data_IF_848645221936
#
_entry.id   IF_848645221936
#
_cell.length_a   1.000
_cell.length_b   1.000
_cell.length_c   1.000
_cell.angle_alpha   90.00
_cell.angle_beta   90.00
_cell.angle_gamma   90.00
#
_symmetry.space_group_name_H-M   'P 1'
#
loop_
_entity.id
_entity.type
_entity.pdbx_description
1 polymer ?
#
# COMPACT_ATOMS: atom_id res chain seq x y z
N UNK A 1 -10.20 2.17 4.77
CA UNK A 1 -9.12 1.28 5.19
C UNK A 1 -7.67 1.95 4.88
N UNK A 2 -6.90 1.79 5.09
CA UNK A 2 -5.46 2.05 4.29
C UNK A 2 -4.29 1.46 5.19
N UNK A 3 -2.82 1.10 4.75
CA UNK A 3 -2.04 0.66 5.12
C UNK A 3 -0.67 1.24 5.09
N UNK A 4 0.31 0.84 6.08
CA UNK A 4 1.77 1.46 5.27
C UNK A 4 2.41 0.56 4.72
N UNK A 5 1.84 -1.19 4.97
CA UNK A 5 2.57 -2.13 3.73
C UNK A 5 3.35 -1.73 2.42
N UNK A 6 2.42 -0.97 1.07
CA UNK A 6 2.54 -1.07 0.32
C UNK A 6 3.13 0.43 -0.25
N UNK A 7 2.69 1.84 -0.30
CA UNK A 7 3.02 2.80 -0.51
C UNK A 7 4.36 3.17 0.29
N UNK A 8 4.47 3.02 1.81
CA UNK A 8 5.49 3.55 2.53
C UNK A 8 6.42 2.14 2.44
N UNK A 9 6.68 0.90 1.79
CA UNK A 9 7.28 0.43 1.52
C UNK A 9 7.75 -0.70 3.31
N UNK A 10 6.46 -0.60 4.22
CA UNK A 10 6.90 -1.34 5.29
C UNK A 10 5.86 -2.55 5.33
N UNK A 11 5.59 -3.28 4.78
CA UNK A 11 4.76 -4.43 4.80
C UNK A 11 5.45 -5.37 5.88
N UNK A 12 6.45 -5.85 6.22
CA UNK A 12 6.98 -6.44 7.63
C UNK A 12 6.29 -5.60 9.00
N UNK A 13 6.08 -4.35 9.33
CA UNK A 13 5.97 -3.83 10.00
C UNK A 13 4.53 -3.43 10.59
N UNK A 14 3.28 -4.29 10.04
CA UNK A 14 2.01 -4.76 10.27
C UNK A 14 1.40 -3.21 10.97
N UNK A 15 1.91 -2.20 10.39
CA UNK A 15 0.58 -1.06 10.58
C UNK A 15 -0.16 -0.48 9.74
N UNK A 16 -1.56 -0.37 10.00
CA UNK A 16 -2.47 0.82 9.09
C UNK A 16 -3.34 1.23 9.64
N UNK A 17 -4.34 2.22 9.06
CA UNK A 17 -5.58 2.38 9.66
C UNK A 17 -6.91 2.62 9.14
N UNK A 18 -7.62 3.03 9.65
CA UNK A 18 -9.29 2.93 9.71
C UNK A 18 -9.70 4.26 9.77
N UNK A 19 -10.50 4.60 8.85
CA UNK A 19 -11.26 6.05 8.76
C UNK A 19 -12.59 5.71 9.18
N UNK A 20 -13.44 5.91 10.14
CA UNK A 20 -15.11 5.17 10.22
C UNK A 20 -15.77 6.30 10.73
N UNK A 21 -16.64 6.14 10.61
CA UNK A 21 -18.44 7.37 11.01
C UNK A 21 -17.82 7.21 12.41
N UNK A 22 -18.40 7.83 12.95
CA UNK A 22 -18.42 8.51 14.43
C UNK A 22 -19.08 7.43 15.55
N UNK A 23 -20.33 6.82 15.02
CA UNK A 23 -21.40 6.05 15.58
C UNK A 23 -20.62 4.65 15.64
N UNK A 24 -19.66 4.43 14.85
CA UNK A 24 -18.73 2.38 14.54
C UNK A 24 -17.56 2.56 15.58
N UNK A 25 -17.28 4.42 15.93
CA UNK A 25 -15.55 4.22 16.71
C UNK A 25 -15.71 3.40 17.75
N UNK A 26 -16.63 3.26 18.68
CA UNK A 26 -16.93 2.79 20.23
C UNK A 26 -16.99 1.30 19.61
N UNK A 27 -17.57 0.77 19.07
CA UNK A 27 -17.85 -1.06 18.58
C UNK A 27 -16.35 -1.52 17.97
N UNK A 28 -15.69 -0.46 17.21
CA UNK A 28 -14.10 -0.61 16.28
C UNK A 28 -13.18 -0.94 17.63
N UNK A 29 -13.33 -0.04 18.29
CA UNK A 29 -12.21 0.27 19.81
C UNK A 29 -12.70 -0.91 21.06
N UNK A 30 -14.00 -1.64 20.95
CA UNK A 30 -14.23 -2.89 21.52
C UNK A 30 -13.32 -3.73 21.11
N UNK A 31 -13.99 -4.18 19.45
CA UNK A 31 -13.01 -4.75 18.92
C UNK A 31 -11.36 -5.34 19.28
N UNK A 32 -10.96 -3.67 18.66
CA UNK A 32 -9.62 -3.64 19.16
C UNK A 32 -8.77 -4.42 20.11
N UNK A 33 -9.66 -3.62 21.32
CA UNK A 33 -9.37 -4.15 22.62
C UNK A 33 -9.33 -5.24 22.77
N UNK A 34 -9.96 -6.15 22.54
CA UNK A 34 -10.65 -7.56 22.83
C UNK A 34 -9.81 -8.00 21.76
N UNK A 35 -9.57 -8.18 21.16
CA UNK A 35 -8.69 -9.08 19.66
C UNK A 35 -7.03 -8.76 19.88
N UNK A 36 -6.51 -7.71 19.87
CA UNK A 36 -5.07 -7.28 19.61
C UNK A 36 -4.57 -6.17 20.35
N UNK A 37 -5.58 -5.39 21.22
CA UNK A 37 -4.96 -4.59 22.62
C UNK A 37 -4.59 -3.48 21.49
N UNK A 38 -3.53 -3.36 20.90
CA UNK A 38 -2.98 -2.18 20.09
C UNK A 38 -2.19 -2.89 19.24
N UNK A 39 -2.02 -1.70 18.25
CA UNK A 39 -0.89 -2.12 17.08
C UNK A 39 0.75 -1.87 17.89
N UNK A 40 1.65 -2.56 17.09
CA UNK A 40 2.69 -2.24 17.30
C UNK A 40 3.76 -1.29 17.74
N UNK A 41 3.69 -0.27 18.68
CA UNK A 41 4.30 0.42 19.25
C UNK A 41 5.23 1.18 18.42
N UNK A 42 6.45 0.37 18.24
CA UNK A 42 8.01 0.66 17.36
C UNK A 42 7.33 1.21 16.03
N UNK A 43 6.79 0.51 15.35
CA UNK A 43 5.69 1.14 13.91
C UNK A 43 4.92 2.21 13.90
N UNK A 44 4.54 2.25 14.90
CA UNK A 44 3.28 3.72 15.30
C UNK A 44 4.42 4.91 15.40
N UNK A 45 5.73 4.85 16.07
CA UNK A 45 6.72 5.88 16.46
C UNK A 45 6.98 5.89 14.87
N UNK A 46 7.81 5.06 14.20
CA UNK A 46 8.65 4.89 12.75
C UNK A 46 7.72 5.36 11.69
N UNK A 47 6.21 5.31 11.58
CA UNK A 47 5.37 5.63 10.89
C UNK A 47 5.36 7.63 10.81
N UNK A 48 5.98 8.29 11.71
CA UNK A 48 5.87 9.64 12.01
C UNK A 48 6.65 10.29 10.83
N UNK A 49 8.25 9.54 10.83
CA UNK A 49 9.22 9.68 9.98
C UNK A 49 8.55 9.68 8.63
N UNK A 50 7.20 8.74 7.93
CA UNK A 50 7.06 8.24 6.74
C UNK A 50 6.16 9.77 6.06
N UNK A 51 5.47 10.79 7.12
CA UNK A 51 5.32 12.07 6.50
C UNK A 51 6.19 13.33 6.60
N UNK A 52 7.55 12.93 6.48
CA UNK A 52 8.75 13.88 6.91
C UNK A 52 8.47 14.59 4.70
N UNK A 53 9.11 15.47 4.68
CA UNK A 53 9.08 15.72 3.12
C UNK A 53 10.47 14.93 2.49
N UNK A 54 11.46 14.94 3.26
CA UNK A 54 12.20 14.24 2.34
C UNK A 54 11.63 12.35 2.12
N UNK A 55 11.42 11.96 3.34
CA UNK A 55 10.83 10.81 3.20
C UNK A 55 9.58 10.27 2.07
N UNK A 56 8.62 11.40 1.93
CA UNK A 56 8.01 11.36 0.44
C UNK A 56 8.19 11.41 -0.31
N UNK A 57 9.67 12.40 -0.89
CA UNK A 57 10.26 12.17 -1.97
C UNK A 57 10.97 11.11 -2.28
N UNK A 58 11.29 10.53 -1.52
CA UNK A 58 11.80 8.82 -1.63
C UNK A 58 11.00 7.93 -2.02
N UNK A 59 9.62 8.12 -1.52
CA UNK A 59 8.42 7.33 -1.96
C UNK A 59 7.50 7.61 -3.78
N UNK A 60 7.93 8.65 -3.30
CA UNK A 60 7.41 9.08 -4.90
C UNK A 60 8.22 8.62 -5.92
N UNK A 61 9.48 8.76 -5.54
CA UNK A 61 10.45 8.24 -6.69
C UNK A 61 10.57 7.00 -7.03
N UNK A 62 10.28 6.31 -6.37
CA UNK A 62 9.81 4.59 -5.77
C UNK A 62 8.58 4.26 -6.88
N UNK A 63 7.54 5.09 -6.73
CA UNK A 63 6.04 5.43 -7.33
C UNK A 63 6.49 5.38 -8.96
N UNK A 64 7.34 6.36 -9.27
CA UNK A 64 7.77 6.74 -10.77
C UNK A 64 8.69 5.44 -11.11
N UNK A 65 9.42 4.87 -10.45
CA UNK A 65 10.18 3.28 -10.64
C UNK A 65 9.19 2.66 -11.16
N UNK A 66 8.08 2.42 -10.06
CA UNK A 66 6.94 1.18 -10.58
C UNK A 66 6.74 1.29 -12.19
N UNK A 67 6.00 2.85 -12.03
CA UNK A 67 5.82 3.15 -13.34
C UNK A 67 6.31 2.67 -14.45
N UNK A 68 7.80 3.36 -14.55
CA UNK A 68 8.69 2.79 -15.54
C UNK A 68 8.77 1.48 -16.04
N UNK A 69 8.47 0.14 -14.68
CA UNK A 69 8.61 -1.00 -14.83
C UNK A 69 7.12 -1.86 -15.50
N UNK A 70 5.85 -1.05 -15.40
CA UNK A 70 4.63 -1.22 -15.89
C UNK A 70 4.89 -1.18 -17.58
N UNK A 71 5.64 0.00 -17.69
CA UNK A 71 5.87 0.40 -18.94
C UNK A 71 6.89 -0.12 -20.00
N UNK A 72 7.46 -0.93 -19.28
CA UNK A 72 8.31 -1.77 -19.81
C UNK A 72 7.86 -2.97 -20.71
N UNK A 73 7.04 -3.44 -19.07
CA UNK A 73 6.52 -5.07 -18.85
C UNK A 73 5.23 -5.03 -19.76
N UNK A 74 4.57 -4.37 -19.67
CA UNK A 74 3.11 -4.26 -20.37
C UNK A 74 3.27 -4.40 -21.90
N UNK A 75 3.90 -4.44 -22.71
CA UNK A 75 3.92 -4.24 -23.73
C UNK A 75 4.72 -5.43 -24.21
N UNK A 76 5.93 -5.90 -23.66
CA UNK A 76 6.65 -6.73 -23.94
C UNK A 76 5.93 -8.05 -23.69
N UNK A 77 5.12 -8.37 -21.99
CA UNK A 77 3.90 -9.54 -22.30
C UNK A 77 2.85 -9.60 -22.99
N UNK A 78 2.24 -8.65 -23.46
CA UNK A 78 1.47 -8.66 -24.54
C UNK A 78 2.12 -8.87 -25.99
N UNK A 79 3.25 -8.87 -26.41
CA UNK A 79 3.78 -9.23 -27.56
C UNK A 79 4.44 -10.30 -27.82
N UNK A 80 4.50 -11.37 -26.20
CA UNK A 80 4.44 -12.69 -25.96
C UNK A 80 3.66 -13.43 -25.99
N UNK A 81 1.78 -12.87 -26.68
CA UNK A 81 0.80 -13.73 -26.73
C UNK A 81 -0.22 -13.54 -24.96
N UNK A 82 0.83 -13.08 -23.96
CA UNK A 82 -0.59 -13.04 -23.08
C UNK A 82 -1.55 -11.77 -23.23
N UNK A 83 -2.75 -12.25 -22.51
CA UNK A 83 -3.88 -11.96 -22.44
C UNK A 83 -4.03 -10.52 -21.07
N UNK A 84 -3.88 -9.28 -21.83
CA UNK A 84 -3.73 -8.19 -20.74
C UNK A 84 -4.72 -7.24 -20.98
N UNK A 85 -5.89 -7.80 -20.37
CA UNK A 85 -7.06 -6.55 -20.85
C UNK A 85 -6.78 -5.49 -20.52
N UNK A 86 -6.04 -4.69 -19.18
CA UNK A 86 -6.29 -3.57 -18.59
C UNK A 86 -4.86 -2.88 -18.28
N UNK A 87 -4.76 -2.02 -19.10
CA UNK A 87 -3.47 -1.31 -18.17
C UNK A 87 -3.67 -0.75 -17.17
N UNK A 88 -2.85 -1.31 -16.04
CA UNK A 88 -3.15 -0.82 -14.69
C UNK A 88 -2.82 0.73 -14.34
N UNK A 89 -3.29 1.47 -13.45
CA UNK A 89 -3.15 2.52 -13.25
C UNK A 89 -2.04 3.01 -11.55
N UNK A 90 -2.93 2.02 -10.92
CA UNK A 90 -2.21 1.71 -9.58
C UNK A 90 -2.01 0.03 -9.55
N UNK A 91 -1.14 0.89 -8.19
CA UNK A 91 -0.65 -0.80 -7.70
C UNK A 91 0.83 -1.30 -8.73
N UNK A 92 0.97 -2.37 -8.42
CA UNK A 92 2.26 -2.53 -9.17
C UNK A 92 2.22 -4.30 -9.50
N UNK A 93 0.91 -4.58 -10.17
CA UNK A 93 0.75 -6.20 -11.05
C UNK A 93 0.35 -5.64 -12.32
N UNK A 94 0.46 -6.69 -12.94
CA UNK A 94 -0.27 -7.01 -14.51
C UNK A 94 -1.01 -8.48 -14.30
N UNK A 95 -2.06 -8.49 -14.44
CA UNK A 95 -2.99 -9.58 -14.97
C UNK A 95 -3.51 -10.03 -16.30
N UNK A 96 -2.49 -11.14 -16.05
CA UNK A 96 -2.44 -11.63 -17.42
C UNK A 96 -3.43 -12.92 -17.52
N UNK A 97 -4.40 -13.03 -18.53
CA UNK A 97 -5.28 -14.08 -18.81
C UNK A 97 -4.41 -15.14 -19.60
N UNK A 98 -4.36 -16.80 -19.24
CA UNK A 98 -3.35 -17.33 -19.91
C UNK A 98 -3.77 -18.71 -20.37
#
# INVERSE_FOLDING_TARGET
LNSFSKYFGMTGWRLGWLVAPPEAVADLEKLAQNLYISAPSMAQYAALACFEPQTLAILEERRAEFGRRRDFLLPALRALGFGIAVEPEGAFYLYADI
#
